data_IF_930531291127
#
_entry.id   IF_930531291127
#
_cell.length_a   1.000
_cell.length_b   1.000
_cell.length_c   1.000
_cell.angle_alpha   90.00
_cell.angle_beta   90.00
_cell.angle_gamma   90.00
#
_symmetry.space_group_name_H-M   'P 1'
#
loop_
_entity.id
_entity.type
_entity.pdbx_description
1 polymer ?
#
# COMPACT_ATOMS: atom_id res chain seq x y z
N UNK A 1 -46.24 16.01 32.36
CA UNK A 1 -46.20 17.97 32.43
C UNK A 1 -44.65 17.32 32.92
N UNK A 2 -43.45 18.01 32.62
CA UNK A 2 -42.11 18.08 33.08
C UNK A 2 -41.04 17.14 31.59
N UNK A 3 -40.64 18.16 30.90
CA UNK A 3 -39.57 18.27 29.42
C UNK A 3 -38.54 19.11 30.21
N UNK A 4 -37.37 17.85 30.64
CA UNK A 4 -36.35 18.62 30.72
C UNK A 4 -35.46 19.34 29.29
N UNK A 5 -34.80 20.31 29.64
CA UNK A 5 -34.16 21.04 28.22
C UNK A 5 -32.50 21.09 28.77
N UNK A 6 -32.14 19.97 27.76
CA UNK A 6 -30.55 20.16 27.97
C UNK A 6 -29.94 21.05 27.44
N UNK A 7 -28.99 22.19 28.07
CA UNK A 7 -28.18 23.40 27.79
C UNK A 7 -26.95 22.69 27.32
N UNK A 8 -26.35 22.82 25.69
CA UNK A 8 -25.79 22.87 24.60
C UNK A 8 -24.75 24.20 24.92
N UNK A 9 -23.56 23.94 25.29
CA UNK A 9 -22.52 25.04 25.61
C UNK A 9 -21.74 25.10 24.46
N UNK A 10 -22.00 25.86 23.44
CA UNK A 10 -21.13 26.02 22.42
C UNK A 10 -19.76 27.10 22.62
N UNK A 11 -18.68 26.84 22.71
CA UNK A 11 -17.48 27.39 22.93
C UNK A 11 -16.95 27.71 21.58
N UNK A 12 -17.01 28.48 21.16
CA UNK A 12 -16.29 28.90 20.08
C UNK A 12 -14.83 29.55 20.00
N UNK A 13 -13.65 29.13 19.62
CA UNK A 13 -12.40 28.96 19.49
C UNK A 13 -12.17 30.97 18.60
N UNK A 14 -11.46 31.38 19.59
CA UNK A 14 -11.07 32.78 18.89
C UNK A 14 -10.00 33.03 17.90
N UNK A 15 -10.53 33.57 17.36
CA UNK A 15 -9.70 33.80 15.51
C UNK A 15 -8.98 34.68 15.80
N UNK A 16 -7.52 34.56 15.81
CA UNK A 16 -6.27 35.32 15.90
C UNK A 16 -5.99 35.42 13.96
N UNK A 17 -6.47 36.79 13.99
CA UNK A 17 -5.93 37.48 12.44
C UNK A 17 -4.59 38.11 12.49
N UNK A 18 -3.36 37.42 12.17
CA UNK A 18 -2.30 38.50 12.14
C UNK A 18 -2.35 38.82 10.45
N UNK A 19 -2.45 40.07 10.72
CA UNK A 19 -2.02 40.95 9.45
C UNK A 19 -0.80 41.14 9.50
N UNK A 20 -0.44 40.35 8.08
CA UNK A 20 0.73 40.51 7.32
C UNK A 20 0.86 41.40 6.48
N UNK A 21 0.73 42.47 6.41
CA UNK A 21 0.86 43.78 5.12
C UNK A 21 2.42 43.50 4.57
N UNK A 22 2.58 42.94 3.24
CA UNK A 22 3.79 43.00 2.70
C UNK A 22 3.37 44.29 1.71
N UNK A 23 3.89 45.26 1.86
CA UNK A 23 4.06 46.27 0.35
C UNK A 23 4.68 45.43 -0.78
N UNK A 24 4.13 45.94 -1.88
CA UNK A 24 5.16 45.56 -2.88
C UNK A 24 5.36 46.50 -3.55
N UNK A 25 6.97 46.96 -3.20
CA UNK A 25 7.43 48.13 -3.73
C UNK A 25 8.41 46.83 -5.22
N UNK A 26 7.68 47.50 -6.21
CA UNK A 26 8.41 47.63 -7.87
C UNK A 26 9.54 48.70 -8.42
N UNK A 27 10.46 47.59 -8.31
CA UNK A 27 11.39 48.05 -8.80
C UNK A 27 11.65 47.12 -9.90
N UNK A 28 11.81 47.93 -10.99
CA UNK A 28 12.41 47.62 -12.18
C UNK A 28 13.98 47.45 -12.14
N UNK A 29 14.42 46.27 -12.45
CA UNK A 29 15.98 46.23 -12.89
C UNK A 29 16.36 45.50 -13.68
N UNK A 30 16.54 46.11 -14.94
CA UNK A 30 17.38 45.91 -16.31
C UNK A 30 17.98 44.87 -15.97
N UNK A 31 17.86 43.71 -16.61
CA UNK A 31 18.94 42.36 -16.47
C UNK A 31 19.54 42.67 -17.70
N UNK A 32 21.01 42.82 -17.93
CA UNK A 32 21.75 41.90 -18.74
C UNK A 32 21.69 40.63 -19.39
N UNK A 33 21.27 40.45 -20.64
CA UNK A 33 21.65 39.55 -21.45
C UNK A 33 22.76 38.68 -21.23
N UNK A 34 22.46 37.55 -19.63
CA UNK A 34 23.85 36.78 -19.82
C UNK A 34 23.44 35.43 -20.57
N UNK A 35 24.42 35.81 -21.96
CA UNK A 35 24.72 34.13 -22.63
C UNK A 35 25.52 33.40 -21.96
N UNK A 36 24.73 32.14 -20.98
CA UNK A 36 25.03 31.30 -20.10
C UNK A 36 24.59 30.49 -21.27
N UNK A 37 25.63 30.23 -22.00
CA UNK A 37 26.35 28.57 -22.65
C UNK A 37 26.62 27.70 -21.41
N UNK A 38 25.47 27.16 -20.95
CA UNK A 38 25.65 26.04 -19.61
C UNK A 38 25.66 24.54 -20.94
N UNK A 39 27.22 24.11 -20.64
CA UNK A 39 27.94 22.64 -21.23
C UNK A 39 27.53 22.10 -20.45
N UNK A 40 25.95 21.46 -20.79
CA UNK A 40 25.17 20.68 -20.47
C UNK A 40 26.11 19.28 -20.22
N UNK A 41 26.47 19.20 -19.26
CA UNK A 41 27.55 18.10 -18.75
C UNK A 41 26.67 17.06 -18.46
N UNK A 42 26.46 16.31 -19.23
CA UNK A 42 25.15 15.15 -19.12
C UNK A 42 26.05 13.77 -17.70
N UNK A 43 25.42 14.31 -16.37
CA UNK A 43 25.80 13.00 -15.92
C UNK A 43 25.39 12.18 -15.99
N UNK A 44 26.49 10.81 -16.18
CA UNK A 44 26.04 9.65 -16.39
C UNK A 44 26.24 8.36 -15.10
N UNK A 45 25.40 7.49 -15.33
CA UNK A 45 25.78 6.97 -14.29
C UNK A 45 26.00 5.73 -15.03
N UNK A 46 27.84 5.15 -14.62
CA UNK A 46 28.20 3.67 -15.03
C UNK A 46 27.87 2.09 -14.27
N UNK A 47 27.69 2.54 -13.09
CA UNK A 47 27.08 1.62 -11.80
C UNK A 47 26.53 2.27 -10.90
N UNK A 48 25.09 1.22 -10.55
CA UNK A 48 24.34 1.40 -9.12
C UNK A 48 25.00 1.59 -8.02
N UNK A 49 26.37 0.97 -7.91
CA UNK A 49 27.04 0.70 -6.81
C UNK A 49 27.58 2.27 -6.60
N UNK A 50 27.40 3.10 -7.08
CA UNK A 50 27.73 4.47 -7.28
C UNK A 50 26.95 5.29 -6.29
N UNK A 51 25.43 5.07 -6.31
CA UNK A 51 23.82 5.19 -5.61
C UNK A 51 24.50 5.21 -4.73
N UNK A 52 25.50 4.38 -3.86
CA UNK A 52 25.65 4.16 -2.32
C UNK A 52 26.35 5.20 -2.10
N UNK A 53 27.06 6.23 -3.19
CA UNK A 53 27.87 7.56 -2.32
C UNK A 53 27.07 9.06 -2.35
N UNK A 54 27.37 9.45 -1.20
CA UNK A 54 26.11 10.66 -0.83
C UNK A 54 26.60 11.34 -1.76
N UNK A 55 27.59 11.90 -2.15
CA UNK A 55 28.21 12.29 -3.27
C UNK A 55 28.45 12.91 -4.77
N UNK A 56 27.86 11.55 -4.83
CA UNK A 56 27.78 11.21 -6.03
C UNK A 56 26.60 11.90 -7.35
N UNK A 57 27.12 12.62 -8.20
CA UNK A 57 26.21 13.81 -8.88
C UNK A 57 25.53 13.14 -9.43
N UNK A 58 25.13 12.17 -10.04
CA UNK A 58 24.03 11.17 -10.34
C UNK A 58 22.84 10.62 -9.47
N UNK A 59 23.50 10.20 -8.09
CA UNK A 59 22.42 10.42 -7.23
C UNK A 59 21.42 11.23 -6.65
N UNK A 60 22.63 12.67 -6.41
CA UNK A 60 21.97 13.84 -6.25
C UNK A 60 21.07 14.22 -7.50
N UNK A 61 21.23 13.82 -8.80
CA UNK A 61 20.18 14.04 -9.94
C UNK A 61 19.02 13.63 -9.86
N UNK A 62 19.08 11.67 -9.26
CA UNK A 62 17.84 10.97 -9.13
C UNK A 62 16.84 11.93 -8.13
N UNK A 63 17.24 11.93 -7.01
CA UNK A 63 16.81 12.73 -5.95
C UNK A 63 15.92 13.88 -6.32
N UNK A 64 16.81 14.88 -6.92
CA UNK A 64 16.47 16.00 -7.47
C UNK A 64 15.03 15.57 -8.60
N UNK A 65 15.06 14.78 -9.52
CA UNK A 65 14.02 14.35 -10.22
C UNK A 65 12.90 14.16 -9.65
N UNK A 66 13.23 12.91 -8.46
CA UNK A 66 12.19 12.66 -7.80
C UNK A 66 11.39 12.74 -6.98
N UNK A 67 12.22 14.32 -6.34
CA UNK A 67 11.30 15.06 -5.48
C UNK A 67 10.49 16.50 -6.65
N UNK A 68 11.28 17.15 -7.91
CA UNK A 68 9.62 17.46 -8.42
C UNK A 68 8.69 16.92 -9.07
N UNK A 69 8.76 15.56 -9.07
CA UNK A 69 7.40 15.26 -9.91
C UNK A 69 6.53 14.47 -8.53
N UNK A 70 6.94 14.56 -7.02
CA UNK A 70 6.20 14.17 -6.35
C UNK A 70 4.75 14.97 -5.98
N UNK A 71 4.40 15.82 -6.22
CA UNK A 71 3.44 16.77 -6.51
C UNK A 71 2.75 16.55 -7.84
N UNK A 72 3.18 16.05 -8.89
CA UNK A 72 2.42 15.81 -9.92
C UNK A 72 2.17 14.39 -10.36
N UNK A 73 1.69 13.17 -8.96
CA UNK A 73 2.16 12.29 -9.16
C UNK A 73 0.76 11.50 -10.10
N UNK A 74 -0.67 12.34 -9.84
CA UNK A 74 -1.70 11.99 -11.01
C UNK A 74 -1.38 12.50 -12.60
N UNK A 75 -0.18 13.07 -13.01
CA UNK A 75 0.30 13.57 -14.23
C UNK A 75 0.89 12.38 -14.99
N UNK A 76 -0.05 11.48 -15.78
CA UNK A 76 0.84 10.36 -16.84
C UNK A 76 1.83 11.18 -17.71
N UNK A 77 1.99 12.70 -18.20
CA UNK A 77 3.26 13.14 -19.10
C UNK A 77 4.27 13.66 -17.88
N UNK A 78 3.71 13.92 -16.71
CA UNK A 78 5.22 14.33 -15.75
C UNK A 78 5.88 12.91 -15.08
N UNK A 79 4.84 11.98 -15.04
CA UNK A 79 5.63 10.60 -14.86
C UNK A 79 6.05 9.72 -15.62
N UNK A 80 5.64 10.24 -17.40
CA UNK A 80 6.46 10.05 -18.67
C UNK A 80 7.82 11.05 -18.92
N UNK A 81 7.72 11.90 -18.66
CA UNK A 81 8.63 12.90 -18.56
C UNK A 81 9.92 12.15 -17.37
N UNK A 82 9.49 12.10 -16.39
CA UNK A 82 10.70 11.38 -15.74
C UNK A 82 11.56 10.35 -15.48
N UNK A 83 10.58 9.23 -16.39
CA UNK A 83 10.98 8.37 -17.05
C UNK A 83 12.05 8.49 -17.98
N UNK A 84 12.07 9.56 -19.31
CA UNK A 84 12.89 9.94 -19.96
C UNK A 84 13.83 10.28 -18.87
N UNK A 85 13.72 11.66 -18.72
CA UNK A 85 14.83 12.07 -17.30
C UNK A 85 16.12 10.82 -16.90
N UNK A 86 15.40 10.35 -15.93
CA UNK A 86 16.20 8.97 -15.44
C UNK A 86 16.60 8.40 -16.51
N UNK A 87 16.11 7.53 -17.38
CA UNK A 87 17.42 6.91 -19.27
C UNK A 87 18.33 8.36 -19.19
N UNK A 88 18.41 9.30 -19.09
CA UNK A 88 19.33 10.06 -19.52
C UNK A 88 20.09 9.76 -18.93
N UNK A 89 20.20 10.12 -17.49
CA UNK A 89 21.04 9.83 -16.65
C UNK A 89 21.51 8.40 -16.51
N UNK A 90 20.65 7.79 -16.81
CA UNK A 90 21.20 5.89 -16.94
C UNK A 90 21.73 6.18 -18.59
N UNK A 91 22.11 6.88 -19.27
CA UNK A 91 22.71 6.35 -20.91
C UNK A 91 21.70 6.13 -21.65
N UNK A 92 20.82 6.28 -21.52
CA UNK A 92 19.94 5.32 -21.98
C UNK A 92 19.32 3.69 -21.86
N UNK A 93 20.03 3.32 -20.87
CA UNK A 93 19.97 1.96 -19.90
C UNK A 93 18.60 1.30 -19.42
N UNK A 94 17.78 0.60 -20.21
CA UNK A 94 16.81 0.41 -19.61
C UNK A 94 17.34 -0.89 -18.08
N UNK A 95 18.15 -1.16 -18.26
CA UNK A 95 18.48 -2.59 -17.49
C UNK A 95 19.07 -2.07 -16.06
N UNK A 96 19.98 -0.58 -16.45
CA UNK A 96 20.33 0.04 -15.09
C UNK A 96 19.73 0.90 -14.63
N UNK A 97 18.31 1.55 -15.36
CA UNK A 97 16.87 1.73 -15.02
C UNK A 97 16.59 1.07 -13.45
N UNK A 98 15.87 -0.21 -14.33
CA UNK A 98 15.36 -0.98 -13.51
C UNK A 98 16.17 -1.77 -12.07
N UNK A 99 17.41 -1.44 -12.36
CA UNK A 99 18.34 -1.57 -11.33
C UNK A 99 18.15 -0.28 -10.25
N UNK A 100 18.36 0.87 -11.12
CA UNK A 100 18.14 2.37 -10.50
C UNK A 100 17.10 2.44 -9.00
N UNK A 101 16.27 1.80 -9.65
CA UNK A 101 14.55 1.93 -8.98
C UNK A 101 14.17 0.99 -7.78
N UNK A 102 15.25 -0.58 -8.00
CA UNK A 102 15.10 -1.53 -7.11
C UNK A 102 16.24 -1.32 -6.12
N UNK A 103 17.42 -0.21 -6.37
CA UNK A 103 18.05 -0.22 -5.04
C UNK A 103 17.77 0.69 -4.06
N UNK A 104 18.23 0.22 -2.66
CA UNK A 104 17.91 1.60 -1.91
C UNK A 104 19.46 2.64 -1.88
N UNK A 105 18.77 4.08 -1.96
CA UNK A 105 19.55 4.83 -2.00
C UNK A 105 19.20 6.06 -1.96
N UNK A 106 17.77 6.14 -1.68
CA UNK A 106 17.01 7.58 -0.91
C UNK A 106 16.94 7.09 0.54
N UNK A 107 17.37 8.09 1.48
CA UNK A 107 17.42 7.59 3.08
C UNK A 107 17.07 5.84 3.20
N UNK A 108 18.23 5.20 2.35
CA UNK A 108 17.94 3.51 2.60
C UNK A 108 16.64 3.41 2.24
N UNK A 109 15.92 3.88 1.14
CA UNK A 109 14.80 3.34 0.61
C UNK A 109 14.96 3.25 -0.75
N UNK A 110 14.08 2.52 -2.06
CA UNK A 110 13.87 2.21 -3.18
C UNK A 110 13.18 3.40 -3.61
N UNK A 111 13.51 4.05 -4.43
CA UNK A 111 12.53 5.52 -5.24
C UNK A 111 11.15 4.93 -4.98
N UNK A 112 10.77 3.45 -5.54
CA UNK A 112 9.21 3.18 -5.52
C UNK A 112 8.37 3.69 -4.18
N UNK A 113 9.24 3.01 -3.12
CA UNK A 113 8.79 3.53 -1.36
C UNK A 113 9.27 4.61 -1.16
N UNK A 114 10.25 5.73 -1.68
CA UNK A 114 10.02 6.62 -1.73
C UNK A 114 9.15 7.64 -1.76
N UNK A 115 8.61 7.88 -3.17
CA UNK A 115 7.43 7.96 -4.04
C UNK A 115 5.95 7.79 -3.28
N UNK A 116 6.09 6.18 -2.69
CA UNK A 116 4.67 6.31 -2.25
C UNK A 116 4.63 6.78 -0.99
N UNK A 117 5.12 6.87 -0.58
CA UNK A 117 5.28 8.00 1.26
C UNK A 117 5.27 9.08 1.03
N UNK A 118 5.60 9.61 -0.20
CA UNK A 118 5.28 11.02 -0.16
C UNK A 118 4.32 11.82 -0.88
N UNK A 119 3.45 10.69 -1.76
CA UNK A 119 2.70 11.08 -2.57
C UNK A 119 1.26 11.70 -1.45
N UNK A 120 0.32 12.52 -2.40
CA UNK A 120 -0.92 13.16 -1.49
C UNK A 120 -1.87 11.81 -0.77
N UNK A 121 -2.33 11.91 0.30
CA UNK A 121 -3.07 11.14 0.84
C UNK A 121 -4.68 11.62 0.43
N UNK A 122 -4.75 10.78 -1.14
CA UNK A 122 -5.99 10.68 -1.57
C UNK A 122 -6.57 9.52 -1.31
N UNK A 123 -8.39 9.08 -1.82
CA UNK A 123 -8.19 7.80 -2.14
C UNK A 123 -8.32 7.30 -3.31
N UNK A 124 -7.22 6.35 -3.31
CA UNK A 124 -6.63 6.20 -5.28
C UNK A 124 -7.20 4.58 -5.12
N UNK A 125 -7.96 4.45 -6.09
CA UNK A 125 -8.47 3.08 -6.83
C UNK A 125 -7.84 2.42 -7.62
N UNK A 126 -6.72 3.13 -8.28
CA UNK A 126 -5.50 2.38 -8.94
C UNK A 126 -4.77 3.09 -8.97
N UNK A 127 -3.72 2.27 -9.42
CA UNK A 127 -2.22 2.82 -8.97
C UNK A 127 -1.85 4.10 -9.73
N UNK A 128 -1.71 5.16 -9.03
CA UNK A 128 -1.34 6.07 -10.08
C UNK A 128 -0.53 6.20 -10.77
N UNK A 129 -0.40 7.33 -11.88
CA UNK A 129 0.28 7.39 -12.75
C UNK A 129 1.69 6.86 -12.76
N UNK A 130 2.49 7.84 -11.74
CA UNK A 130 3.82 8.14 -11.40
C UNK A 130 4.18 6.49 -10.67
N UNK A 131 3.68 6.21 -9.65
CA UNK A 131 4.11 4.85 -8.98
C UNK A 131 4.17 3.58 -9.89
N UNK A 132 2.80 3.64 -11.36
CA UNK A 132 2.57 2.81 -12.11
C UNK A 132 4.15 2.62 -13.32
N UNK A 133 4.02 3.50 -13.38
CA UNK A 133 5.21 3.93 -14.52
C UNK A 133 6.39 3.40 -14.26
N UNK A 134 6.76 3.73 -12.98
CA UNK A 134 7.84 3.13 -12.25
C UNK A 134 8.10 2.17 -12.17
N UNK A 135 7.05 0.85 -11.58
CA UNK A 135 6.66 -0.10 -11.53
C UNK A 135 6.58 -0.63 -13.05
N UNK A 136 6.69 -0.24 -14.04
CA UNK A 136 6.47 -0.61 -15.80
C UNK A 136 8.06 -1.01 -16.31
N UNK A 137 9.00 0.36 -15.40
CA UNK A 137 10.19 0.15 -15.79
C UNK A 137 11.12 -0.43 -15.14
N UNK A 138 10.32 -1.29 -13.90
CA UNK A 138 11.30 -2.41 -13.02
C UNK A 138 11.89 -3.51 -13.73
N UNK A 139 11.47 -3.51 -15.48
CA UNK A 139 11.78 -4.63 -15.47
C UNK A 139 10.66 -6.31 -15.74
N UNK A 140 11.57 -7.32 -15.99
CA UNK A 140 10.59 -8.21 -15.53
C UNK A 140 10.03 -9.44 -14.44
N UNK A 141 11.02 -8.71 -13.56
CA UNK A 141 10.72 -9.38 -11.90
C UNK A 141 11.11 -8.22 -11.41
N UNK A 142 10.69 -7.90 -9.87
CA UNK A 142 11.32 -7.60 -8.88
C UNK A 142 11.55 -8.27 -8.04
N UNK A 143 12.63 -7.45 -7.39
CA UNK A 143 13.69 -8.24 -6.43
C UNK A 143 13.08 -7.79 -4.90
N UNK A 144 12.65 -8.98 -3.91
CA UNK A 144 12.38 -9.40 -2.71
C UNK A 144 12.65 -8.33 -2.23
N UNK A 145 13.63 -7.54 -2.01
CA UNK A 145 14.07 -5.95 -1.09
C UNK A 145 13.04 -5.14 -2.10
N UNK A 146 13.01 -4.87 -3.06
CA UNK A 146 11.73 -4.05 -3.62
C UNK A 146 9.95 -4.31 -3.21
N UNK A 147 9.72 -5.49 -3.52
CA UNK A 147 8.68 -6.09 -2.80
C UNK A 147 8.38 -5.65 -1.67
N UNK A 148 9.69 -5.89 -0.72
CA UNK A 148 9.23 -5.57 0.89
C UNK A 148 9.35 -3.87 1.32
N UNK A 149 10.39 -3.52 -0.10
CA UNK A 149 9.73 -1.94 0.14
C UNK A 149 8.68 -0.89 -0.02
N UNK A 150 7.93 -2.08 -1.19
CA UNK A 150 6.19 -1.01 -1.49
C UNK A 150 5.78 -1.66 -0.98
N UNK A 151 5.16 -2.53 0.08
CA UNK A 151 5.30 -3.11 1.20
C UNK A 151 4.87 -2.67 2.25
N UNK A 152 6.12 -2.25 2.88
CA UNK A 152 6.74 -1.36 3.88
C UNK A 152 6.46 0.29 3.53
N UNK A 153 5.95 0.65 2.57
CA UNK A 153 5.63 2.05 1.73
C UNK A 153 4.25 2.47 2.43
N UNK A 154 3.36 1.17 1.96
CA UNK A 154 1.75 0.95 2.10
C UNK A 154 1.56 0.96 3.95
N UNK A 155 2.77 0.17 4.87
CA UNK A 155 2.74 0.10 6.20
C UNK A 155 2.60 1.65 6.43
N UNK A 156 3.45 1.82 6.27
CA UNK A 156 4.03 3.17 6.58
C UNK A 156 2.97 4.26 6.58
N UNK A 157 2.25 4.30 5.24
CA UNK A 157 0.92 5.22 5.34
C UNK A 157 -0.18 5.02 6.28
N UNK A 158 -0.10 3.49 6.42
CA UNK A 158 -1.40 2.73 7.16
C UNK A 158 -2.76 2.72 5.77
N UNK A 159 -2.64 2.65 4.91
CA UNK A 159 -3.36 2.72 2.83
C UNK A 159 -3.37 0.83 2.54
N UNK A 160 -4.41 0.38 2.68
CA UNK A 160 -5.18 -0.71 2.23
C UNK A 160 -5.44 -0.13 0.73
N UNK A 161 -5.69 0.65 0.54
CA UNK A 161 -6.26 1.13 -1.04
C UNK A 161 -4.51 0.86 -1.62
N UNK A 162 -3.80 1.96 -1.67
CA UNK A 162 -2.50 1.77 -2.39
C UNK A 162 -1.67 0.08 -2.16
N UNK A 163 -2.11 -0.51 -0.88
CA UNK A 163 -1.94 -2.11 -1.40
C UNK A 163 -1.98 -2.77 -2.38
N UNK A 164 -3.46 -2.67 -2.64
CA UNK A 164 -4.63 -3.51 -3.26
C UNK A 164 -4.40 -2.61 -4.70
N UNK A 165 -3.96 -1.30 -4.90
CA UNK A 165 -3.82 -0.58 -6.02
C UNK A 165 -2.39 -1.40 -6.63
N UNK A 166 -1.49 -1.15 -5.97
CA UNK A 166 -0.10 -1.74 -5.95
C UNK A 166 0.14 -3.58 -6.79
N UNK A 167 -0.76 -4.19 -5.71
CA UNK A 167 -0.88 -5.75 -5.92
C UNK A 167 -1.56 -6.16 -7.26
N UNK A 168 -2.58 -5.24 -8.11
CA UNK A 168 -3.01 -5.39 -9.30
C UNK A 168 -2.13 -5.55 -10.41
N UNK A 169 -0.89 -4.83 -9.96
CA UNK A 169 0.21 -4.31 -11.27
C UNK A 169 1.02 -5.99 -11.57
N UNK A 170 0.51 -6.53 -12.33
CA UNK A 170 1.46 -7.61 -12.76
C UNK A 170 2.92 -8.24 -12.51
N UNK A 171 3.44 -7.38 -12.24
CA UNK A 171 4.82 -7.77 -11.65
C UNK A 171 4.64 -7.52 -9.78
N UNK A 172 3.50 -7.58 -9.10
CA UNK A 172 3.44 -7.84 -8.01
C UNK A 172 2.16 -9.05 -7.46
N UNK A 173 1.54 -9.14 -8.24
CA UNK A 173 0.29 -9.91 -8.77
C UNK A 173 0.89 -11.76 -8.66
N UNK A 174 0.61 -12.25 -7.97
CA UNK A 174 0.58 -13.90 -7.93
C UNK A 174 0.11 -13.95 -8.95
N UNK A 175 1.01 -15.16 -9.77
CA UNK A 175 0.54 -15.79 -11.06
C UNK A 175 -0.60 -16.84 -10.28
N UNK A 176 -0.28 -17.63 -9.98
CA UNK A 176 -1.36 -18.64 -9.15
C UNK A 176 -3.14 -18.36 -9.40
N UNK A 177 -3.09 -17.10 -9.31
CA UNK A 177 -4.47 -16.28 -9.10
C UNK A 177 -4.82 -15.63 -10.41
N UNK A 178 -4.28 -15.92 -11.11
CA UNK A 178 -4.41 -15.30 -12.34
C UNK A 178 -6.24 -15.55 -12.78
N UNK A 179 -6.77 -14.64 -13.41
CA UNK A 179 -8.55 -14.43 -13.33
C UNK A 179 -9.18 -14.78 -11.94
N UNK A 180 -8.80 -14.66 -11.49
CA UNK A 180 -9.77 -14.92 -9.98
C UNK A 180 -9.74 -13.20 -9.09
N UNK A 181 -11.23 -12.72 -8.61
CA UNK A 181 -10.83 -11.08 -8.51
C UNK A 181 -10.15 -11.22 -6.80
N UNK A 182 -9.16 -10.48 -6.69
CA UNK A 182 -8.17 -10.36 -5.87
C UNK A 182 -9.07 -10.28 -4.31
N UNK A 183 -8.69 -11.37 -3.32
CA UNK A 183 -9.15 -10.85 -1.80
C UNK A 183 -9.52 -9.51 -1.19
N UNK A 184 -10.02 -8.81 -0.93
CA UNK A 184 -10.55 -7.65 -0.66
C UNK A 184 -10.42 -7.24 1.31
N UNK A 185 -9.59 -6.60 2.15
CA UNK A 185 -9.94 -6.40 3.50
C UNK A 185 -9.74 -4.72 3.67
N UNK A 186 -10.55 -4.39 4.34
CA UNK A 186 -11.35 -3.01 5.06
C UNK A 186 -11.48 -2.82 6.18
N UNK A 187 -10.55 -1.96 6.83
CA UNK A 187 -10.86 -1.61 7.84
C UNK A 187 -11.72 -0.71 8.27
N UNK A 188 -13.00 -1.38 9.09
CA UNK A 188 -13.93 -0.77 9.39
C UNK A 188 -14.52 0.42 10.57
N UNK A 189 -13.19 -0.59 11.68
CA UNK A 189 -12.91 0.28 12.56
C UNK A 189 -11.44 0.46 13.40
N UNK A 190 -11.15 1.40 14.19
CA UNK A 190 -9.58 1.26 14.78
C UNK A 190 -9.56 -0.03 15.47
N UNK A 191 -10.07 -1.26 15.50
CA UNK A 191 -9.72 -2.38 15.91
C UNK A 191 -10.29 -3.61 14.88
N UNK A 192 -11.43 -2.88 14.09
CA UNK A 192 -12.23 -4.42 13.19
C UNK A 192 -11.65 -4.00 11.85
N UNK A 193 -11.67 -5.18 11.21
CA UNK A 193 -10.89 -5.60 10.02
C UNK A 193 -12.19 -6.10 9.17
N UNK A 194 -13.21 -5.71 8.23
CA UNK A 194 -13.72 -6.71 7.34
C UNK A 194 -12.68 -7.15 6.06
N UNK A 195 -13.54 -8.53 6.06
CA UNK A 195 -12.65 -9.44 4.28
C UNK A 195 -13.48 -9.93 3.90
N UNK A 196 -13.24 -9.87 2.41
CA UNK A 196 -14.26 -10.64 1.74
C UNK A 196 -13.15 -11.59 0.48
N UNK A 197 -13.86 -12.17 0.29
CA UNK A 197 -13.38 -13.61 -0.85
C UNK A 197 -13.69 -14.12 -1.75
N UNK A 198 -13.84 -13.18 -3.11
CA UNK A 198 -14.20 -14.06 -3.92
C UNK A 198 -13.90 -15.25 -4.26
N UNK A 199 -15.18 -16.49 -5.23
CA UNK A 199 -15.39 -17.18 -5.19
C UNK A 199 -14.17 -18.09 -4.18
N UNK A 200 -14.41 -17.95 -3.24
CA UNK A 200 -13.86 -18.60 -2.04
C UNK A 200 -13.99 -20.75 -1.98
N UNK A 201 -15.49 -20.95 -2.43
CA UNK A 201 -14.98 -22.21 -2.54
C UNK A 201 -14.16 -23.01 -3.70
N UNK A 202 -14.21 -22.07 -4.63
CA UNK A 202 -13.66 -22.48 -6.08
C UNK A 202 -11.94 -22.25 -5.57
N UNK A 203 -11.35 -21.32 -4.87
CA UNK A 203 -10.02 -20.98 -4.45
C UNK A 203 -9.82 -22.55 -3.67
N UNK A 204 -10.47 -22.61 -2.57
CA UNK A 204 -10.14 -23.80 -1.95
C UNK A 204 -9.88 -25.25 -2.09
N UNK A 205 -10.77 -25.18 -3.41
CA UNK A 205 -11.27 -26.52 -4.09
C UNK A 205 -10.22 -26.83 -4.93
N UNK A 206 -9.17 -25.49 -5.90
CA UNK A 206 -8.28 -25.32 -6.31
C UNK A 206 -6.66 -25.72 -5.85
N UNK A 207 -6.75 -24.39 -4.69
CA UNK A 207 -5.56 -24.14 -4.27
C UNK A 207 -5.13 -24.46 -2.95
N UNK A 208 -6.38 -25.38 -2.18
CA UNK A 208 -6.36 -25.81 -0.90
C UNK A 208 -5.98 -24.26 0.17
N UNK A 209 -5.95 -23.73 -0.26
CA UNK A 209 -5.04 -22.51 0.48
C UNK A 209 -6.12 -21.13 -0.37
N UNK A 210 -6.08 -19.79 0.64
CA UNK A 210 -6.31 -18.26 0.17
C UNK A 210 -5.80 -17.56 1.23
N UNK A 211 -5.17 -16.78 0.80
CA UNK A 211 -4.53 -15.57 1.56
C UNK A 211 -5.47 -14.13 1.40
N UNK A 212 -5.45 -13.24 2.40
CA UNK A 212 -5.73 -12.44 2.28
C UNK A 212 -5.06 -10.95 3.17
N UNK A 213 -4.30 -10.38 2.69
CA UNK A 213 -3.46 -9.48 3.09
C UNK A 213 -4.00 -7.96 3.12
N UNK A 214 -3.85 -7.73 4.86
CA UNK A 214 -4.50 -6.36 5.44
C UNK A 214 -3.08 -5.47 6.00
N UNK A 215 -3.50 -4.19 5.29
CA UNK A 215 -2.21 -3.27 6.49
C UNK A 215 -3.13 -2.64 7.48
N UNK A 216 -2.83 -2.90 8.56
CA UNK A 216 -3.29 -2.78 10.31
C UNK A 216 -2.41 -1.95 10.49
N UNK A 217 -2.60 -0.80 11.36
CA UNK A 217 -1.61 -0.27 12.95
C UNK A 217 -0.44 0.19 11.88
N UNK A 218 0.11 0.17 10.55
CA UNK A 218 1.14 0.33 10.12
C UNK A 218 2.01 -1.13 9.95
N UNK A 219 1.29 -2.44 9.99
CA UNK A 219 2.21 -3.40 9.70
C UNK A 219 1.16 -4.25 8.61
N UNK A 220 1.90 -5.42 7.91
CA UNK A 220 0.90 -5.93 7.20
C UNK A 220 1.01 -7.21 7.70
N UNK A 221 -0.14 -7.55 7.71
CA UNK A 221 -1.11 -8.68 8.25
C UNK A 221 -1.70 -9.96 6.81
N UNK A 222 -1.76 -10.78 6.86
CA UNK A 222 -1.94 -12.26 6.19
C UNK A 222 -2.91 -13.01 7.43
N UNK A 223 -4.00 -12.95 6.09
CA UNK A 223 -4.97 -14.17 6.82
C UNK A 223 -4.76 -15.38 5.52
N UNK A 224 -3.85 -16.34 6.42
CA UNK A 224 -3.55 -17.77 5.75
C UNK A 224 -5.37 -18.46 5.74
N UNK A 225 -6.06 -18.99 4.78
CA UNK A 225 -7.18 -19.58 5.28
C UNK A 225 -6.31 -21.14 4.05
N UNK A 226 -6.65 -22.29 5.03
CA UNK A 226 -6.24 -23.59 4.31
C UNK A 226 -7.27 -24.54 4.71
N UNK A 227 -7.13 -25.52 4.07
CA UNK A 227 -7.94 -27.20 4.18
C UNK A 227 -7.11 -28.32 3.83
N UNK A 228 -7.03 -29.06 5.06
CA UNK A 228 -5.78 -30.44 5.47
C UNK A 228 -6.66 -30.92 6.18
N UNK A 229 -7.24 -31.66 5.78
CA UNK A 229 -8.53 -32.37 6.14
C UNK A 229 -9.47 -31.54 7.25
N UNK A 230 -8.84 -30.27 7.96
CA UNK A 230 -9.54 -29.34 8.60
C UNK A 230 -9.54 -27.84 8.54
N UNK A 231 -10.20 -26.76 8.20
CA UNK A 231 -10.37 -26.18 7.87
C UNK A 231 -9.44 -25.34 9.00
N UNK A 232 -8.36 -24.66 8.94
CA UNK A 232 -7.32 -23.74 9.19
C UNK A 232 -7.56 -22.73 8.99
N UNK A 233 -7.33 -21.30 9.67
CA UNK A 233 -7.36 -19.92 9.19
C UNK A 233 -6.33 -19.23 10.08
N UNK A 234 -5.39 -18.85 9.99
CA UNK A 234 -3.86 -18.13 10.37
C UNK A 234 -3.74 -16.60 10.38
N UNK A 235 -3.36 -16.21 11.11
CA UNK A 235 -3.55 -14.76 10.67
C UNK A 235 -2.21 -14.33 11.61
N UNK A 236 -0.79 -13.52 10.84
CA UNK A 236 0.33 -13.17 11.15
C UNK A 236 0.76 -12.27 10.38
N UNK A 237 1.62 -11.44 10.91
CA UNK A 237 2.51 -10.45 10.14
C UNK A 237 3.52 -10.71 9.35
N UNK A 238 3.10 -10.18 8.49
CA UNK A 238 4.39 -10.00 7.48
C UNK A 238 5.62 -9.28 6.99
N UNK A 239 4.85 -8.20 7.72
CA UNK A 239 5.64 -6.70 7.49
C UNK A 239 5.80 -6.36 8.90
N UNK A 240 6.19 -6.48 9.97
CA UNK A 240 6.65 -5.74 11.45
C UNK A 240 6.53 -4.35 11.43
N UNK A 241 6.23 -3.03 11.64
CA UNK A 241 6.43 -2.39 12.00
C UNK A 241 8.28 -2.49 13.24
N UNK A 242 9.20 -1.76 13.44
CA UNK A 242 10.11 -2.67 14.82
C UNK A 242 9.22 -2.13 15.64
N UNK A 243 8.59 -0.85 15.88
CA UNK A 243 8.33 -0.71 17.43
C UNK A 243 7.09 -0.95 18.25
N UNK A 244 5.96 -2.12 17.04
CA UNK A 244 4.71 -2.60 17.43
C UNK A 244 4.79 -3.37 17.87
N UNK A 245 4.17 -3.71 19.23
CA UNK A 245 3.95 -4.89 19.94
C UNK A 245 2.75 -6.06 18.84
N UNK A 246 3.46 -7.55 19.30
CA UNK A 246 2.23 -8.53 18.51
C UNK A 246 0.57 -7.76 18.96
N UNK A 247 -0.48 -7.51 17.95
CA UNK A 247 -1.43 -7.56 18.38
C UNK A 247 -2.09 -8.97 18.52
N UNK A 248 -3.04 -8.92 19.25
CA UNK A 248 -3.63 -10.08 19.66
C UNK A 248 -4.98 -10.02 18.25
N UNK A 249 -5.11 -10.79 18.11
CA UNK A 249 -6.41 -10.82 17.08
C UNK A 249 -7.32 -12.07 17.09
N UNK A 250 -8.77 -11.87 17.25
CA UNK A 250 -9.70 -12.71 17.06
C UNK A 250 -10.75 -12.80 15.88
N UNK A 251 -11.08 -14.36 15.43
CA UNK A 251 -11.40 -14.27 14.06
C UNK A 251 -13.04 -14.23 14.29
N UNK A 252 -14.00 -14.18 13.60
CA UNK A 252 -15.53 -13.94 13.64
C UNK A 252 -15.78 -14.18 12.20
N UNK A 253 -16.35 -15.20 11.95
CA UNK A 253 -17.20 -15.68 10.35
C UNK A 253 -18.35 -15.29 9.91
N UNK A 254 -18.83 -14.59 9.29
CA UNK A 254 -20.12 -15.09 8.98
C UNK A 254 -20.78 -15.80 7.48
N UNK A 255 -21.75 -16.26 7.62
CA UNK A 255 -21.98 -17.50 6.55
C UNK A 255 -23.50 -16.15 5.65
N UNK A 256 -22.78 -16.71 4.67
CA UNK A 256 -23.84 -15.81 3.55
C UNK A 256 -24.90 -16.53 3.21
N UNK A 257 -26.38 -15.87 3.46
CA UNK A 257 -27.64 -17.04 2.60
C UNK A 257 -27.65 -16.64 0.98
N UNK A 258 -28.44 -17.41 0.51
CA UNK A 258 -28.74 -17.56 -0.88
C UNK A 258 -28.86 -16.12 -1.33
N UNK A 259 -29.24 -15.18 -0.24
CA UNK A 259 -29.66 -13.37 -1.25
C UNK A 259 -28.23 -12.47 -1.08
N UNK A 260 -26.88 -13.55 -0.47
CA UNK A 260 -25.97 -12.56 -0.28
C UNK A 260 -25.56 -11.69 1.09
N UNK A 261 -26.81 -12.03 1.97
CA UNK A 261 -27.08 -11.32 3.50
C UNK A 261 -26.10 -12.21 4.15
N UNK A 262 -25.21 -11.24 4.85
CA UNK A 262 -24.33 -11.99 5.71
C UNK A 262 -25.80 -12.47 7.27
N UNK A 263 -25.56 -13.28 7.44
CA UNK A 263 -25.94 -14.18 8.61
C UNK A 263 -25.46 -13.29 9.75
N UNK A 264 -25.79 -13.99 11.15
CA UNK A 264 -24.93 -13.79 12.50
C UNK A 264 -23.63 -14.25 12.10
N UNK A 265 -22.78 -13.72 13.09
CA UNK A 265 -21.38 -13.69 13.19
C UNK A 265 -21.06 -14.74 14.35
N UNK A 266 -20.34 -15.19 13.67
CA UNK A 266 -19.86 -16.87 15.11
C UNK A 266 -18.17 -16.85 14.99
N UNK A 267 -18.28 -16.96 16.54
CA UNK A 267 -16.80 -16.73 16.82
C UNK A 267 -16.20 -17.81 16.51
N UNK A 268 -14.94 -17.84 16.52
CA UNK A 268 -14.21 -18.95 15.91
C UNK A 268 -13.18 -19.62 16.94
N UNK A 269 -13.35 -20.48 17.39
CA UNK A 269 -12.37 -21.18 18.70
C UNK A 269 -10.46 -21.00 18.29
N UNK A 270 -10.26 -19.54 19.68
CA UNK A 270 -9.32 -19.22 19.14
C UNK A 270 -8.16 -20.59 20.17
N UNK A 271 -7.16 -21.25 19.30
CA UNK A 271 -6.17 -21.83 20.48
C UNK A 271 -5.14 -20.60 20.50
N UNK A 272 -4.51 -20.22 21.70
CA UNK A 272 -3.48 -19.09 21.99
C UNK A 272 -2.22 -20.02 22.49
N UNK A 273 -1.76 -19.51 20.89
CA UNK A 273 -0.54 -19.38 20.69
C UNK A 273 0.04 -18.33 21.21
N UNK A 274 1.77 -18.53 21.90
CA UNK A 274 2.61 -17.07 22.45
C UNK A 274 3.03 -16.92 21.53
N UNK A 275 3.02 -17.12 20.22
CA UNK A 275 3.98 -16.53 19.04
C UNK A 275 2.55 -15.36 18.43
N UNK A 276 3.29 -14.44 17.02
CA UNK A 276 2.28 -13.93 16.46
C UNK A 276 1.56 -14.28 15.25
N UNK A 277 1.26 -15.72 15.58
CA UNK A 277 0.27 -16.60 14.98
C UNK A 277 -0.64 -16.86 15.39
N UNK A 278 -2.18 -16.72 14.96
CA UNK A 278 -3.45 -16.77 15.78
C UNK A 278 -3.99 -18.30 14.95
N UNK A 279 -3.56 -19.05 15.22
CA UNK A 279 -4.32 -20.56 14.81
C UNK A 279 -6.46 -20.42 14.87
N UNK A 280 -6.84 -20.44 14.11
CA UNK A 280 -8.46 -20.51 14.34
C UNK A 280 -8.38 -21.91 13.48
N UNK A 281 -9.18 -22.70 14.44
CA UNK A 281 -10.31 -23.99 13.86
C UNK A 281 -11.47 -23.70 13.33
N UNK A 282 -11.87 -23.86 12.30
CA UNK A 282 -13.31 -23.42 11.91
C UNK A 282 -14.17 -24.35 11.42
N UNK A 283 -14.83 -24.91 12.22
CA UNK A 283 -15.68 -26.28 12.04
C UNK A 283 -16.79 -25.92 10.66
N UNK A 284 -16.16 -25.08 9.54
CA UNK A 284 -17.61 -25.13 8.40
C UNK A 284 -18.59 -26.48 7.99
N UNK A 285 -18.03 -27.49 8.08
CA UNK A 285 -18.64 -28.30 7.60
C UNK A 285 -19.07 -29.82 8.48
N UNK A 286 -20.59 -29.40 9.22
CA UNK A 286 -20.67 -30.76 9.68
C UNK A 286 -22.06 -30.85 8.01
N UNK A 287 -22.19 -29.84 7.27
CA UNK A 287 -23.41 -29.84 6.46
C UNK A 287 -22.88 -29.85 5.03
N UNK A 288 -22.70 -31.10 4.24
CA UNK A 288 -21.96 -30.74 2.76
C UNK A 288 -23.33 -29.97 2.15
N UNK A 289 -24.27 -29.91 2.43
CA UNK A 289 -25.45 -29.81 0.89
C UNK A 289 -26.05 -27.82 1.04
N UNK A 290 -25.56 -27.44 2.02
CA UNK A 290 -26.09 -25.90 2.50
C UNK A 290 -25.30 -24.88 1.34
N UNK A 291 -24.62 -25.28 1.22
CA UNK A 291 -23.43 -23.63 0.17
C UNK A 291 -23.60 -24.29 -1.28
N UNK A 292 -24.48 -24.74 -2.42
CA UNK A 292 -24.71 -24.55 -2.79
C UNK A 292 -26.15 -23.24 -3.74
N UNK A 293 -25.38 -21.99 -3.07
CA UNK A 293 -25.85 -21.08 -3.27
C UNK A 293 -25.15 -20.34 -4.26
N UNK A 294 -25.69 -18.77 -5.20
CA UNK A 294 -24.56 -18.31 -6.21
C UNK A 294 -23.92 -17.76 -5.86
N UNK A 295 -23.92 -17.35 -4.62
CA UNK A 295 -22.83 -16.42 -3.88
C UNK A 295 -21.66 -17.27 -2.83
N UNK A 296 -20.89 -17.56 -3.90
CA UNK A 296 -19.52 -18.45 -3.50
C UNK A 296 -18.52 -17.32 -2.57
N UNK A 297 -19.13 -16.56 -1.76
CA UNK A 297 -18.16 -15.36 -0.88
C UNK A 297 -18.05 -15.85 0.70
N UNK A 298 -16.95 -15.90 0.91
CA UNK A 298 -16.71 -15.61 2.51
C UNK A 298 -16.22 -14.35 2.92
N UNK A 299 -17.32 -13.21 3.94
CA UNK A 299 -16.76 -12.17 4.78
C UNK A 299 -16.47 -12.96 6.18
N UNK A 300 -15.81 -11.81 6.82
CA UNK A 300 -15.38 -12.37 7.98
C UNK A 300 -15.06 -11.13 9.08
N UNK A 301 -15.23 -10.81 10.27
CA UNK A 301 -14.15 -9.83 10.90
C UNK A 301 -13.23 -10.41 11.64
N UNK A 302 -12.21 -9.36 11.53
CA UNK A 302 -10.66 -9.95 12.23
C UNK A 302 -10.79 -8.56 13.50
N UNK A 303 -10.96 -8.86 14.43
CA UNK A 303 -10.99 -7.98 16.24
C UNK A 303 -9.68 -8.02 16.16
N UNK A 304 -8.89 -7.11 16.27
CA UNK A 304 -7.12 -6.62 16.20
C UNK A 304 -6.79 -5.73 17.68
N UNK A 305 -7.07 -6.28 19.16
CA UNK A 305 -6.32 -5.90 20.29
C UNK A 305 -5.06 -5.26 19.89
N UNK A 306 -4.34 -4.68 20.90
CA UNK A 306 -3.07 -4.42 21.16
C UNK A 306 -2.92 -4.14 22.90
#
# INVERSE_FOLDING_TARGET
>A
MAKAQATVNERRPATVKHILSVQHQSMATTEPAMNQHETKDSVKLTSVTELQISTNPARLKFISLFCAVVYCWEDENAASKLIADCLEVCGGSQQLLSKVLQTRFIDDRTPLRWIICNIGQHQVKELPPLPKALLDHCGPSLSEEAVEDIQKACCDRNDNTMLRAAFVHPLLRDDLLHGFEQPVADVLSGTEVSFRIPNFLDRMLMFKECSVDVVFHRSLYRLLISIDGTWKAQCFPVVACPNDRPCQASLWLAKHDAAGTPGAMEPVSTSSSVSSVFVFSVDFLRSRNSFIGKNRQITGKLDMHR
#
